data_IF_590704036332
#
_entry.id   IF_590704036332
#
_cell.length_a   1.000
_cell.length_b   1.000
_cell.length_c   1.000
_cell.angle_alpha   90.00
_cell.angle_beta   90.00
_cell.angle_gamma   90.00
#
_symmetry.space_group_name_H-M   'P 1'
#
loop_
_entity.id
_entity.type
_entity.pdbx_description
1 polymer ?
#
# COMPACT_ATOMS: atom_id res chain seq x y z
N UNK A 1 15.87 32.59 -11.42
CA UNK A 1 16.82 31.68 -10.45
C UNK A 1 16.95 32.58 -8.96
N UNK A 2 17.25 31.45 -8.20
CA UNK A 2 17.20 31.83 -6.53
C UNK A 2 18.63 32.61 -6.65
N UNK A 3 18.71 33.62 -5.39
CA UNK A 3 19.71 34.59 -5.38
C UNK A 3 20.60 33.43 -4.78
N UNK A 4 22.10 33.24 -5.05
CA UNK A 4 22.90 32.72 -4.81
C UNK A 4 23.62 33.32 -2.86
N UNK A 5 23.65 34.38 -2.93
CA UNK A 5 23.51 34.96 -1.66
C UNK A 5 22.45 34.83 -0.60
N UNK A 6 22.09 35.02 -0.88
CA UNK A 6 20.65 34.27 -0.05
C UNK A 6 20.56 32.87 0.73
N UNK A 7 20.59 31.70 -0.42
CA UNK A 7 21.29 30.95 -0.21
C UNK A 7 21.89 30.85 1.09
N UNK A 8 23.15 30.60 0.65
CA UNK A 8 24.34 30.66 1.16
C UNK A 8 24.42 31.55 2.58
N UNK A 9 23.42 32.36 2.91
CA UNK A 9 23.10 32.95 3.82
C UNK A 9 22.43 31.95 5.12
N UNK A 10 21.00 31.16 4.75
CA UNK A 10 20.12 31.03 4.83
C UNK A 10 20.73 29.23 5.33
N UNK A 11 21.99 28.77 4.41
CA UNK A 11 22.58 27.28 4.82
C UNK A 11 23.70 27.72 5.79
N UNK A 12 24.07 28.65 5.68
CA UNK A 12 25.59 29.34 6.88
C UNK A 12 24.48 29.16 8.41
N UNK A 13 23.55 28.76 8.45
CA UNK A 13 23.01 28.90 10.20
C UNK A 13 23.33 27.42 10.59
N UNK A 14 23.35 27.31 11.44
CA UNK A 14 23.69 26.19 12.19
C UNK A 14 22.80 24.95 12.60
N UNK A 15 21.64 26.27 13.38
CA UNK A 15 20.46 25.31 13.46
C UNK A 15 19.69 24.47 11.78
N UNK A 16 19.62 25.33 11.01
CA UNK A 16 19.17 24.31 9.52
C UNK A 16 19.99 23.40 9.05
N UNK A 17 21.64 23.21 9.54
CA UNK A 17 22.40 22.58 9.12
C UNK A 17 22.55 21.35 9.85
N UNK A 18 21.62 21.25 11.19
CA UNK A 18 21.88 20.81 12.04
C UNK A 18 20.40 20.04 12.41
N UNK A 19 19.27 20.37 11.84
CA UNK A 19 18.11 19.71 11.62
C UNK A 19 17.73 18.92 10.10
N UNK A 20 18.55 19.54 8.84
CA UNK A 20 19.20 18.74 7.68
C UNK A 20 19.86 17.77 7.79
N UNK A 21 21.05 17.47 8.46
CA UNK A 21 21.97 17.09 8.90
C UNK A 21 20.93 15.42 9.91
N UNK A 22 19.76 15.46 11.05
CA UNK A 22 19.47 14.82 11.44
C UNK A 22 18.44 14.44 10.74
N UNK A 23 17.43 15.14 9.96
CA UNK A 23 16.85 14.16 8.80
C UNK A 23 17.18 13.66 7.77
N UNK A 24 18.64 13.52 7.34
CA UNK A 24 19.11 12.67 6.19
C UNK A 24 19.56 11.61 7.26
N UNK A 25 19.56 11.52 8.07
CA UNK A 25 19.95 10.34 9.28
C UNK A 25 19.40 9.04 8.65
N UNK A 26 20.41 8.08 8.27
CA UNK A 26 19.37 6.71 8.09
C UNK A 26 18.54 6.55 6.77
N UNK A 27 18.82 7.77 5.89
CA UNK A 27 18.16 8.01 4.60
C UNK A 27 18.64 8.36 3.34
N UNK A 28 18.43 7.87 2.34
CA UNK A 28 19.08 8.36 1.10
C UNK A 28 18.46 9.34 0.92
N UNK A 29 19.53 10.49 -0.08
CA UNK A 29 19.09 12.16 -0.16
C UNK A 29 19.55 12.07 -1.62
N UNK A 30 18.93 13.12 -2.37
CA UNK A 30 19.55 13.65 -3.56
C UNK A 30 19.47 15.03 -3.08
N UNK A 31 20.39 15.86 -3.88
CA UNK A 31 20.79 17.02 -3.93
C UNK A 31 20.33 17.62 -4.86
N UNK A 32 19.84 18.59 -4.73
CA UNK A 32 19.40 19.70 -6.40
C UNK A 32 19.97 20.99 -6.60
N UNK A 33 20.81 21.25 -7.95
CA UNK A 33 21.65 22.04 -7.93
C UNK A 33 20.69 22.93 -8.93
N UNK A 34 19.68 24.16 -8.82
CA UNK A 34 18.61 24.41 -8.92
C UNK A 34 17.72 23.26 -9.78
N UNK A 35 17.67 23.40 -11.29
CA UNK A 35 16.73 22.46 -11.89
C UNK A 35 17.70 21.35 -12.33
N UNK A 36 19.05 21.00 -12.19
CA UNK A 36 19.82 19.84 -11.96
C UNK A 36 19.73 18.75 -10.53
N UNK A 37 19.40 17.66 -10.72
CA UNK A 37 19.82 16.53 -9.94
C UNK A 37 20.69 16.42 -9.65
N UNK A 38 21.24 15.99 -8.31
CA UNK A 38 22.93 15.39 -8.23
C UNK A 38 22.62 14.34 -8.35
N UNK A 39 23.73 13.01 -7.96
CA UNK A 39 23.94 11.74 -8.14
C UNK A 39 23.61 11.05 -6.99
N UNK A 40 22.43 9.56 -6.65
CA UNK A 40 22.01 8.81 -5.84
C UNK A 40 22.81 7.48 -6.11
N UNK A 41 22.98 7.08 -5.09
CA UNK A 41 22.90 7.40 -3.84
C UNK A 41 24.15 8.52 -3.13
N UNK A 42 23.08 9.38 -2.05
CA UNK A 42 24.22 10.43 -1.89
C UNK A 42 23.84 10.01 -0.12
N UNK A 43 24.58 10.55 0.85
CA UNK A 43 24.35 10.91 2.19
C UNK A 43 24.38 12.43 2.60
N UNK A 44 24.19 13.07 3.96
CA UNK A 44 24.91 13.84 4.33
C UNK A 44 24.98 13.31 5.84
N UNK A 45 26.14 12.87 6.65
CA UNK A 45 26.82 13.05 7.73
C UNK A 45 27.06 14.00 8.74
N UNK A 46 27.49 15.24 8.09
CA UNK A 46 27.87 15.89 9.00
C UNK A 46 27.35 17.42 8.27
N UNK A 47 27.30 18.05 9.59
CA UNK A 47 26.69 19.60 10.06
C UNK A 47 27.44 20.42 8.38
N UNK A 48 28.23 20.29 8.63
CA UNK A 48 29.35 21.18 7.32
C UNK A 48 29.04 20.88 6.38
N UNK A 49 28.84 19.63 5.78
CA UNK A 49 27.75 19.34 4.45
C UNK A 49 27.07 20.26 3.61
N UNK A 50 26.08 20.71 4.60
CA UNK A 50 25.22 20.80 4.01
C UNK A 50 25.58 22.79 3.70
N UNK A 51 26.44 23.38 4.35
CA UNK A 51 26.59 24.42 3.86
C UNK A 51 28.11 24.41 2.36
N UNK A 52 28.77 23.25 2.64
CA UNK A 52 29.63 22.93 1.44
C UNK A 52 28.86 22.64 0.03
N UNK A 53 27.98 21.88 0.85
CA UNK A 53 26.96 21.69 -1.10
C UNK A 53 26.32 22.76 -1.48
N UNK A 54 25.59 23.92 -0.28
CA UNK A 54 24.99 25.46 -0.42
C UNK A 54 26.36 25.84 -1.21
N UNK A 55 27.53 26.24 -1.17
CA UNK A 55 28.80 26.77 -1.99
C UNK A 55 29.39 26.04 -3.35
N UNK A 56 29.23 24.55 -3.46
CA UNK A 56 28.67 24.11 -4.56
C UNK A 56 27.45 24.20 -5.73
N UNK A 57 26.33 25.00 -4.90
CA UNK A 57 25.15 25.46 -5.65
C UNK A 57 23.93 25.00 -5.49
N UNK A 58 24.04 23.76 -4.35
CA UNK A 58 22.86 23.19 -3.72
C UNK A 58 22.12 24.43 -3.33
N UNK A 59 20.27 23.81 -4.36
CA UNK A 59 19.48 24.54 -3.66
C UNK A 59 18.24 23.80 -3.00
N UNK A 60 18.06 22.31 -2.41
CA UNK A 60 17.39 21.83 -2.16
C UNK A 60 18.13 20.53 -1.61
N UNK A 61 17.44 19.74 -0.60
CA UNK A 61 17.82 18.67 -0.31
C UNK A 61 16.70 17.48 -0.21
N UNK A 62 16.29 16.36 -0.87
CA UNK A 62 15.21 15.47 -1.42
C UNK A 62 16.02 13.77 -0.20
N UNK A 63 14.66 13.31 0.60
CA UNK A 63 15.00 12.36 1.21
C UNK A 63 13.92 11.39 0.70
N UNK A 64 14.29 9.88 0.94
CA UNK A 64 13.66 8.80 0.90
C UNK A 64 12.67 8.74 2.05
N UNK A 65 12.11 8.42 2.12
CA UNK A 65 10.96 8.19 2.54
C UNK A 65 11.09 6.73 2.94
N UNK A 66 11.98 5.95 3.09
CA UNK A 66 12.35 4.48 3.79
C UNK A 66 13.63 5.11 4.18
N UNK A 67 14.55 4.55 5.49
CA UNK A 67 15.24 4.02 6.33
C UNK A 67 16.51 2.91 6.11
N UNK A 68 17.31 3.18 6.04
CA UNK A 68 18.61 2.19 5.66
C UNK A 68 19.35 1.62 6.31
N UNK A 69 19.69 0.80 6.43
CA UNK A 69 21.12 0.07 7.49
C UNK A 69 22.55 0.59 7.00
N UNK A 70 22.13 0.93 5.54
CA UNK A 70 23.84 1.53 4.86
C UNK A 70 23.05 2.09 3.43
N UNK A 71 22.07 3.74 3.35
CA UNK A 71 22.30 3.47 2.44
C UNK A 71 23.34 3.90 0.71
N UNK A 72 24.41 4.07 1.35
CA UNK A 72 25.39 3.80 0.68
C UNK A 72 25.50 2.74 -0.76
N UNK A 73 24.73 1.48 0.12
CA UNK A 73 24.67 0.31 -0.86
C UNK A 73 23.87 0.45 -2.03
N UNK A 74 22.72 1.27 -1.93
CA UNK A 74 22.00 1.29 -2.77
C UNK A 74 21.99 1.34 -4.47
N UNK A 75 21.41 1.09 -5.17
CA UNK A 75 21.93 0.76 -5.85
C UNK A 75 20.42 0.81 -7.02
N UNK A 76 20.47 1.40 -8.66
CA UNK A 76 19.00 1.47 -9.41
C UNK A 76 19.27 -0.19 -9.93
N UNK A 77 18.15 -0.28 -9.95
CA UNK A 77 17.62 -2.27 -10.37
C UNK A 77 18.09 -2.58 -9.48
N UNK A 78 18.55 -2.64 -8.27
CA UNK A 78 17.81 -3.62 -7.15
C UNK A 78 16.29 -4.03 -7.07
N UNK A 79 16.20 -5.32 -6.64
CA UNK A 79 15.35 -6.34 -6.37
C UNK A 79 14.65 -5.73 -5.40
N UNK A 80 13.33 -5.85 -5.05
CA UNK A 80 12.39 -5.94 -4.13
C UNK A 80 13.22 -6.33 -2.51
N UNK A 81 13.75 -7.31 -2.66
CA UNK A 81 14.48 -8.42 -1.65
C UNK A 81 15.61 -7.92 -0.89
N UNK A 82 16.41 -7.21 -1.85
CA UNK A 82 17.94 -6.78 -1.79
C UNK A 82 17.41 -5.35 -0.88
N UNK A 83 16.59 -4.45 -1.42
CA UNK A 83 15.68 -3.26 -1.16
C UNK A 83 15.63 -3.42 0.50
N UNK A 84 14.38 -4.91 0.62
CA UNK A 84 14.05 -5.03 2.01
C UNK A 84 15.37 -5.42 2.99
N UNK A 85 16.02 -6.29 2.65
CA UNK A 85 17.29 -6.56 3.18
C UNK A 85 18.15 -5.44 4.20
N UNK A 86 18.01 -4.39 3.35
CA UNK A 86 18.93 -3.02 3.81
C UNK A 86 17.69 -2.16 4.30
N UNK A 87 16.32 -1.83 4.50
CA UNK A 87 15.74 -1.48 4.99
C UNK A 87 15.40 -1.44 6.35
N UNK A 88 15.46 -0.34 6.96
CA UNK A 88 14.87 -0.65 8.44
C UNK A 88 13.58 -0.28 8.76
N UNK A 89 12.92 0.74 8.06
CA UNK A 89 11.66 1.01 8.12
C UNK A 89 11.26 2.15 6.89
N UNK A 90 10.09 2.59 6.82
CA UNK A 90 9.53 3.41 6.03
C UNK A 90 8.84 4.56 6.66
N UNK A 91 8.66 5.66 6.61
CA UNK A 91 7.70 6.86 7.07
C UNK A 91 6.58 6.68 6.30
N UNK A 92 5.02 7.22 7.32
CA UNK A 92 4.19 7.54 6.12
C UNK A 92 4.88 9.11 5.59
N UNK A 93 4.15 8.97 4.73
CA UNK A 93 4.63 10.54 3.95
C UNK A 93 3.24 10.06 3.08
N UNK A 94 2.34 12.06 2.92
CA UNK A 94 1.38 12.01 2.28
C UNK A 94 1.88 13.72 1.92
N UNK A 95 1.67 13.63 0.43
CA UNK A 95 1.69 14.12 -0.78
C UNK A 95 0.94 14.95 -0.83
N UNK A 96 0.05 16.29 -0.45
CA UNK A 96 -1.43 16.81 -0.89
C UNK A 96 -0.79 17.80 -2.34
N UNK A 97 -1.19 17.61 -3.22
CA UNK A 97 -1.07 18.33 -4.28
C UNK A 97 -2.41 18.69 -5.17
N UNK A 98 -2.30 20.30 -5.40
CA UNK A 98 -3.66 20.78 -6.08
C UNK A 98 -3.16 21.89 -6.44
N UNK A 99 -3.66 22.55 -7.38
CA UNK A 99 -3.74 23.95 -8.07
C UNK A 99 -4.27 24.96 -6.84
N UNK A 100 -4.67 24.41 -5.74
CA UNK A 100 -6.11 25.54 -4.60
C UNK A 100 -5.38 24.88 -3.12
N UNK A 101 -4.16 26.24 -2.83
CA UNK A 101 -4.00 26.06 -1.81
C UNK A 101 -5.04 25.83 -0.33
N UNK A 102 -5.78 26.47 -0.44
CA UNK A 102 -7.09 26.40 0.66
C UNK A 102 -7.56 24.82 0.56
N UNK A 103 -8.00 24.29 -0.40
CA UNK A 103 -8.31 22.83 -0.56
C UNK A 103 -7.13 21.91 -0.21
N UNK A 104 -6.05 22.21 -0.31
CA UNK A 104 -4.41 21.51 0.08
C UNK A 104 -4.50 21.59 1.79
N UNK A 105 -4.64 23.04 2.41
CA UNK A 105 -4.71 23.41 3.57
C UNK A 105 -6.45 22.39 4.63
N UNK A 106 -7.16 22.64 3.86
CA UNK A 106 -8.60 21.71 4.23
C UNK A 106 -8.15 20.63 4.48
N UNK A 107 -7.39 19.54 3.42
CA UNK A 107 -7.19 18.63 3.45
C UNK A 107 -6.30 18.13 4.19
N UNK A 108 -5.42 18.98 4.43
CA UNK A 108 -4.27 18.46 5.61
C UNK A 108 -4.91 18.85 7.21
N UNK A 109 -5.72 19.37 6.88
CA UNK A 109 -7.07 19.90 8.56
C UNK A 109 -7.40 18.37 8.57
N UNK A 110 -8.08 17.88 7.80
CA UNK A 110 -8.91 16.70 7.85
C UNK A 110 -7.86 15.34 8.51
N UNK A 111 -6.80 15.27 7.30
CA UNK A 111 -5.90 14.25 7.66
C UNK A 111 -5.42 14.37 9.29
N UNK A 112 -4.96 15.76 9.35
CA UNK A 112 -4.27 15.54 10.77
C UNK A 112 -5.56 15.54 11.96
N UNK A 113 -7.00 15.76 11.90
CA UNK A 113 -8.11 15.09 12.83
C UNK A 113 -8.25 13.62 12.14
N UNK A 114 -7.56 13.05 11.08
CA UNK A 114 -8.20 11.66 11.21
C UNK A 114 -6.79 11.05 12.18
N UNK A 115 -5.49 11.42 11.86
CA UNK A 115 -4.26 11.04 12.85
C UNK A 115 -4.89 10.75 13.89
N UNK A 116 -5.02 12.31 14.88
CA UNK A 116 -5.66 12.82 16.25
C UNK A 116 -6.84 11.70 16.53
N UNK A 117 -7.22 11.48 16.18
CA UNK A 117 -8.72 10.36 16.01
C UNK A 117 -8.34 8.80 16.21
N UNK A 118 -7.13 8.64 15.92
CA UNK A 118 -6.67 7.12 15.80
C UNK A 118 -5.56 7.22 17.12
N UNK A 119 -5.46 8.58 17.99
CA UNK A 119 -4.35 8.76 18.83
C UNK A 119 -2.94 8.45 18.27
N UNK A 120 -2.61 9.10 17.41
CA UNK A 120 -1.52 9.11 16.91
C UNK A 120 -1.08 10.74 16.97
N UNK A 121 -0.01 10.68 17.71
CA UNK A 121 0.24 12.14 18.44
C UNK A 121 1.59 12.60 17.79
N UNK A 122 2.46 11.48 17.92
CA UNK A 122 3.12 12.09 16.67
C UNK A 122 3.73 12.03 15.60
N UNK A 123 2.90 13.23 14.97
CA UNK A 123 3.13 13.53 13.13
C UNK A 123 3.28 14.62 13.18
N UNK A 124 3.61 14.99 11.88
CA UNK A 124 4.58 16.28 11.39
C UNK A 124 3.49 16.87 10.25
N UNK A 125 3.22 18.04 9.93
CA UNK A 125 2.90 18.78 8.83
C UNK A 125 4.29 19.70 8.58
N UNK A 126 4.65 19.48 7.46
CA UNK A 126 5.14 20.72 6.17
C UNK A 126 4.67 21.45 4.88
N UNK A 127 4.58 22.71 5.04
CA UNK A 127 4.71 23.74 3.75
C UNK A 127 5.60 22.84 2.62
N UNK A 128 4.99 22.39 1.38
CA UNK A 128 6.27 21.91 0.53
C UNK A 128 6.80 22.86 -0.26
N UNK A 129 6.64 24.06 -0.10
CA UNK A 129 7.84 25.00 -0.64
C UNK A 129 6.98 25.78 -1.95
N UNK A 130 5.71 25.16 -2.05
CA UNK A 130 4.93 26.10 -3.04
C UNK A 130 3.41 25.67 -3.14
N UNK A 131 2.74 25.14 -3.06
CA UNK A 131 1.19 24.54 -3.36
C UNK A 131 0.12 23.54 -2.17
N UNK A 132 1.12 22.81 -1.91
CA UNK A 132 0.86 21.53 -1.83
C UNK A 132 1.80 21.56 0.43
N UNK A 133 1.19 20.55 1.16
CA UNK A 133 1.57 20.24 2.47
C UNK A 133 1.96 18.80 2.32
N UNK A 134 2.35 18.54 3.19
CA UNK A 134 3.18 16.92 3.37
C UNK A 134 2.84 17.15 4.81
N UNK A 135 2.59 15.52 4.86
CA UNK A 135 1.83 14.67 6.41
C UNK A 135 2.93 13.91 6.58
N UNK A 136 3.01 13.68 7.64
CA UNK A 136 4.07 12.38 7.62
C UNK A 136 4.00 12.04 9.96
N UNK A 137 4.29 10.64 9.14
CA UNK A 137 4.17 9.94 10.38
C UNK A 137 5.95 8.96 10.97
N UNK A 138 6.49 9.09 11.80
CA UNK A 138 7.63 8.33 11.82
C UNK A 138 7.03 6.58 11.82
N UNK A 139 8.47 5.92 11.20
CA UNK A 139 7.77 4.53 10.95
C UNK A 139 8.50 3.95 12.42
N UNK A 140 9.07 4.42 13.28
CA UNK A 140 8.60 4.12 14.52
C UNK A 140 7.02 4.03 15.53
N UNK A 141 6.72 4.82 15.08
CA UNK A 141 5.57 5.22 15.50
C UNK A 141 4.15 3.58 15.26
N UNK A 142 4.70 2.74 14.28
CA UNK A 142 3.88 2.07 13.43
C UNK A 142 4.57 0.29 14.08
N UNK A 143 3.42 -0.66 14.38
CA UNK A 143 3.40 -1.98 14.89
C UNK A 143 5.05 -2.74 14.31
N UNK A 144 5.28 -3.32 14.97
CA UNK A 144 6.22 -4.17 14.07
C UNK A 144 5.94 -4.96 13.31
N UNK A 145 4.38 -5.73 13.36
CA UNK A 145 3.91 -6.50 12.39
C UNK A 145 2.60 -6.38 12.07
N UNK A 146 1.82 -6.11 10.58
CA UNK A 146 0.70 -6.09 10.86
C UNK A 146 0.44 -7.31 9.58
N UNK A 147 -0.67 -8.27 10.23
CA UNK A 147 -0.87 -9.61 9.66
C UNK A 147 -0.16 -10.41 9.08
N UNK A 148 0.61 -10.95 9.83
CA UNK A 148 1.83 -11.86 10.04
C UNK A 148 2.76 -11.13 9.42
N UNK A 149 3.21 -10.19 8.77
CA UNK A 149 4.17 -9.51 8.04
C UNK A 149 5.02 -8.53 8.61
N UNK A 150 6.67 -8.34 8.53
CA UNK A 150 7.28 -7.28 9.45
C UNK A 150 6.85 -6.27 8.80
N UNK A 151 6.49 -4.86 9.13
CA UNK A 151 5.76 -3.59 8.61
C UNK A 151 6.87 -3.12 7.72
N UNK A 152 8.19 -3.49 8.41
CA UNK A 152 9.18 -2.95 7.11
C UNK A 152 9.17 -3.25 5.91
N UNK A 153 8.56 -4.46 5.50
CA UNK A 153 8.12 -5.31 4.37
C UNK A 153 6.67 -4.81 3.79
N UNK A 154 6.45 -4.09 4.41
CA UNK A 154 4.96 -3.27 4.04
C UNK A 154 5.07 -2.38 2.45
N UNK A 155 6.76 -1.82 2.67
CA UNK A 155 6.71 -0.85 1.43
C UNK A 155 6.97 -1.28 0.22
N UNK A 156 6.34 -0.76 -0.68
CA UNK A 156 5.49 0.53 -1.04
C UNK A 156 3.88 0.28 -0.41
N UNK A 157 3.33 -0.78 -0.40
CA UNK A 157 2.30 -1.38 -0.54
C UNK A 157 1.10 -0.53 0.71
N UNK A 158 2.21 -0.73 2.03
CA UNK A 158 1.60 0.17 3.08
C UNK A 158 1.14 1.27 3.33
N UNK A 159 2.12 2.71 2.71
CA UNK A 159 1.70 3.68 2.90
C UNK A 159 0.14 3.80 1.48
N UNK A 160 0.59 3.04 0.23
CA UNK A 160 -0.78 3.21 -0.48
C UNK A 160 -2.09 2.82 -0.15
N UNK A 161 -2.25 1.39 0.89
CA UNK A 161 -3.42 0.89 1.52
C UNK A 161 -3.96 2.30 2.65
N UNK A 162 -3.02 2.62 3.29
CA UNK A 162 -3.22 3.84 3.97
C UNK A 162 -3.78 5.28 3.05
N UNK A 163 -3.14 4.97 2.18
CA UNK A 163 -3.48 6.43 1.66
C UNK A 163 -4.48 6.20 0.60
N UNK A 164 -5.22 5.48 0.36
CA UNK A 164 -6.43 4.52 -0.51
C UNK A 164 -7.82 4.63 1.17
N UNK A 165 -7.53 4.26 2.06
CA UNK A 165 -8.10 4.67 3.45
C UNK A 165 -8.26 6.04 3.94
N UNK A 166 -7.37 6.46 3.69
CA UNK A 166 -7.13 7.90 3.98
C UNK A 166 -8.40 8.43 3.12
N UNK A 167 -8.49 8.97 2.23
CA UNK A 167 -8.72 9.14 0.75
C UNK A 167 -10.67 8.74 1.17
N UNK A 168 -10.82 7.31 1.59
CA UNK A 168 -12.08 7.41 1.76
C UNK A 168 -12.52 7.74 3.03
N UNK A 169 -12.16 8.03 4.08
CA UNK A 169 -11.96 8.15 5.10
C UNK A 169 -12.57 9.91 5.06
N UNK A 170 -12.08 10.80 4.46
CA UNK A 170 -12.10 12.13 4.62
C UNK A 170 -13.09 12.46 3.19
N UNK A 171 -13.51 11.70 2.21
CA UNK A 171 -14.28 11.44 1.44
C UNK A 171 -15.37 13.25 2.12
N UNK A 172 -16.37 12.36 2.37
CA UNK A 172 -17.35 12.94 2.77
C UNK A 172 -17.45 14.46 3.79
N UNK A 173 -16.50 14.62 4.53
CA UNK A 173 -16.38 15.61 5.13
C UNK A 173 -15.64 16.83 4.00
N UNK A 174 -14.38 16.43 3.37
CA UNK A 174 -13.32 17.34 2.14
C UNK A 174 -14.66 17.65 0.90
N UNK A 175 -15.50 17.12 0.47
CA UNK A 175 -16.69 17.36 -0.06
C UNK A 175 -17.51 18.25 0.21
N UNK A 176 -17.95 18.10 1.32
CA UNK A 176 -18.49 19.19 2.20
C UNK A 176 -17.89 20.63 2.40
N UNK A 177 -16.64 20.79 2.72
CA UNK A 177 -15.66 22.11 2.79
C UNK A 177 -15.61 22.45 1.57
N UNK A 178 -15.27 21.96 0.76
CA UNK A 178 -15.20 22.49 -0.88
C UNK A 178 -16.11 23.21 -1.33
N UNK A 179 -17.47 22.08 -0.81
CA UNK A 179 -18.59 23.06 -1.45
C UNK A 179 -18.63 24.00 -0.96
N UNK A 180 -18.65 24.21 0.66
CA UNK A 180 -18.56 25.58 1.30
C UNK A 180 -17.83 27.03 0.57
N UNK A 181 -16.98 26.28 -0.25
CA UNK A 181 -15.30 27.65 -0.59
C UNK A 181 -16.27 27.71 -1.61
N UNK A 182 -16.17 27.08 -2.59
CA UNK A 182 -16.63 27.09 -4.12
C UNK A 182 -17.71 26.19 -4.37
N UNK A 183 -18.42 26.62 -5.57
CA UNK A 183 -19.42 26.19 -6.71
C UNK A 183 -18.64 24.62 -7.57
N UNK A 184 -19.50 23.77 -7.89
CA UNK A 184 -18.49 22.78 -9.13
C UNK A 184 -18.36 23.53 -10.42
N UNK A 185 -19.38 24.59 -10.76
CA UNK A 185 -19.09 25.59 -11.96
C UNK A 185 -18.05 26.52 -11.68
N UNK A 186 -17.72 26.73 -10.46
CA UNK A 186 -16.64 28.03 -10.04
C UNK A 186 -15.09 27.19 -10.55
N UNK A 187 -15.22 25.45 -9.74
CA UNK A 187 -13.75 24.99 -9.48
C UNK A 187 -13.97 24.41 -11.65
N UNK A 188 -14.68 24.06 -12.02
CA UNK A 188 -14.49 23.73 -13.50
C UNK A 188 -13.91 25.04 -14.67
N UNK A 189 -14.83 26.15 -14.21
CA UNK A 189 -14.74 26.94 -14.88
C UNK A 189 -12.86 27.44 -14.59
N UNK A 190 -12.24 27.61 -13.50
CA UNK A 190 -10.95 27.67 -12.50
C UNK A 190 -9.75 26.65 -13.88
N UNK A 191 -10.14 25.23 -13.68
CA UNK A 191 -9.54 24.49 -14.23
C UNK A 191 -9.95 24.17 -15.25
N UNK A 192 -10.74 25.24 -16.54
CA UNK A 192 -11.33 24.72 -17.91
C UNK A 192 -11.12 23.12 -17.91
N UNK A 193 -12.23 22.50 -17.44
CA UNK A 193 -12.75 21.30 -17.53
C UNK A 193 -13.93 20.97 -17.47
N UNK A 194 -14.87 20.34 -17.46
CA UNK A 194 -16.32 20.09 -17.36
C UNK A 194 -16.64 19.57 -15.99
N UNK A 195 -18.00 19.72 -15.63
CA UNK A 195 -18.31 19.80 -14.31
C UNK A 195 -18.46 18.06 -14.64
N UNK A 196 -19.05 17.42 -15.68
CA UNK A 196 -18.74 15.59 -15.18
C UNK A 196 -17.57 15.33 -14.33
N UNK A 197 -15.98 15.91 -14.88
CA UNK A 197 -14.98 15.31 -14.64
C UNK A 197 -14.92 15.65 -12.92
N UNK A 198 -15.68 16.42 -12.26
CA UNK A 198 -15.58 16.54 -10.88
C UNK A 198 -16.46 15.92 -10.30
N UNK A 199 -16.94 14.58 -10.92
CA UNK A 199 -17.81 13.71 -10.37
C UNK A 199 -17.84 12.22 -10.58
N UNK A 200 -18.21 11.53 -9.39
CA UNK A 200 -17.57 10.25 -8.82
C UNK A 200 -19.00 9.34 -9.92
N UNK A 201 -19.07 8.19 -9.96
CA UNK A 201 -19.82 7.14 -10.68
C UNK A 201 -21.25 7.58 -10.42
N UNK A 202 -21.79 8.05 -9.20
CA UNK A 202 -22.95 7.83 -8.03
C UNK A 202 -23.35 9.61 -8.66
N UNK A 203 -22.45 10.26 -9.77
CA UNK A 203 -22.95 12.10 -9.81
C UNK A 203 -22.48 12.70 -8.74
N UNK A 204 -22.19 12.39 -7.44
CA UNK A 204 -21.45 13.14 -6.45
C UNK A 204 -20.41 13.76 -6.75
N UNK A 205 -20.09 14.65 -6.21
CA UNK A 205 -18.66 15.62 -6.11
C UNK A 205 -17.87 14.78 -5.60
N UNK A 206 -16.58 14.53 -6.13
CA UNK A 206 -15.14 13.79 -5.42
C UNK A 206 -14.21 14.89 -5.72
N UNK A 207 -13.62 15.09 -4.50
CA UNK A 207 -13.31 16.19 -4.29
C UNK A 207 -11.02 15.60 -5.09
N UNK A 208 -11.23 14.07 -5.36
CA UNK A 208 -9.82 13.81 -5.36
C UNK A 208 -9.64 14.10 -6.90
N UNK A 209 -10.84 14.41 -7.63
CA UNK A 209 -10.73 14.68 -8.86
C UNK A 209 -10.13 16.00 -9.34
N UNK A 210 -9.63 16.92 -8.03
CA UNK A 210 -8.77 18.11 -8.39
C UNK A 210 -7.92 18.04 -6.97
N UNK A 211 -7.54 17.25 -6.41
CA UNK A 211 -6.73 16.78 -5.50
C UNK A 211 -5.87 15.40 -5.24
N UNK A 212 -5.10 15.58 -5.43
CA UNK A 212 -4.00 14.22 -5.22
C UNK A 212 -3.65 13.99 -4.17
N UNK A 213 -3.80 13.45 -3.41
CA UNK A 213 -3.22 12.16 -2.23
C UNK A 213 -1.88 11.57 -2.89
N UNK A 214 -1.23 11.64 -2.39
CA UNK A 214 -0.01 10.51 -3.38
C UNK A 214 0.76 10.54 -2.00
N UNK A 215 1.17 9.06 -1.55
CA UNK A 215 2.31 8.65 -0.65
C UNK A 215 3.63 7.92 -0.96
N UNK A 216 3.09 7.65 -2.38
CA UNK A 216 3.96 7.25 -3.51
C UNK A 216 3.82 7.39 -5.10
N UNK A 217 4.59 8.53 -5.50
CA UNK A 217 5.03 8.49 -7.21
C UNK A 217 5.37 7.06 -7.35
N UNK A 218 4.43 6.33 -7.65
CA UNK A 218 4.33 5.25 -8.45
C UNK A 218 6.31 4.29 -8.85
N UNK A 219 7.18 4.13 -7.80
CA UNK A 219 8.27 3.27 -7.83
C UNK A 219 8.89 3.43 -6.30
N UNK A 220 9.62 2.53 -6.03
CA UNK A 220 10.54 2.04 -5.15
C UNK A 220 11.80 3.40 -5.46
N UNK A 221 12.35 3.54 -3.78
CA UNK A 221 13.56 5.08 -3.81
C UNK A 221 13.01 5.93 -3.71
N UNK A 222 11.48 6.53 -3.67
CA UNK A 222 10.81 7.80 -4.06
C UNK A 222 11.71 8.94 -2.87
N UNK A 223 11.37 10.23 -3.44
CA UNK A 223 12.38 11.22 -2.87
C UNK A 223 11.28 12.18 -2.37
N UNK A 224 11.09 13.05 -0.81
CA UNK A 224 10.44 13.99 -0.58
C UNK A 224 11.30 15.23 -0.98
N UNK A 225 10.97 16.22 -1.07
CA UNK A 225 11.68 17.79 -1.02
C UNK A 225 11.98 17.88 0.78
N UNK A 226 13.00 17.71 1.72
CA UNK A 226 13.18 17.86 2.96
C UNK A 226 12.58 19.41 3.65
N UNK A 227 12.70 19.30 4.39
CA UNK A 227 12.36 20.73 5.41
C UNK A 227 13.25 21.31 5.36
N UNK A 228 13.56 22.75 5.43
CA UNK A 228 14.34 23.72 5.11
C UNK A 228 15.30 23.72 3.81
N UNK A 229 14.80 23.12 2.79
CA UNK A 229 15.01 23.17 1.14
C UNK A 229 14.52 23.98 0.32
N UNK A 230 15.12 25.08 -0.20
CA UNK A 230 14.35 26.12 -1.22
C UNK A 230 13.45 25.34 -2.15
N UNK A 231 12.51 25.91 -2.93
CA UNK A 231 11.84 25.43 -3.72
C UNK A 231 12.24 26.22 -5.04
N UNK A 232 12.71 25.78 -6.09
CA UNK A 232 12.75 26.76 -6.95
C UNK A 232 12.51 27.20 -7.93
N UNK A 233 11.06 27.24 -8.14
CA UNK A 233 10.09 28.08 -8.89
C UNK A 233 9.27 28.87 -7.89
N UNK A 234 8.96 28.73 -6.74
CA UNK A 234 8.62 30.04 -5.73
C UNK A 234 9.18 30.63 -5.06
N UNK A 235 10.72 29.98 -4.93
CA UNK A 235 11.80 30.94 -4.19
C UNK A 235 11.67 30.78 -2.72
N UNK A 236 10.59 30.04 -1.98
CA UNK A 236 10.32 29.87 -0.23
C UNK A 236 10.29 28.50 -0.25
N UNK A 237 10.62 28.23 1.36
CA UNK A 237 11.07 27.27 2.05
C UNK A 237 10.06 25.92 2.12
N UNK A 238 10.36 25.18 2.03
CA UNK A 238 9.71 24.01 2.85
C UNK A 238 9.96 23.78 4.09
N UNK A 239 9.10 24.26 5.02
CA UNK A 239 8.87 24.57 6.38
C UNK A 239 7.86 23.77 7.16
N UNK A 240 8.30 23.23 8.24
CA UNK A 240 7.22 22.46 9.72
C UNK A 240 6.38 23.43 9.87
N UNK A 241 5.14 23.17 10.07
CA UNK A 241 4.04 24.07 10.85
C UNK A 241 3.79 23.14 12.20
N UNK A 242 3.58 24.12 13.20
CA UNK A 242 3.16 23.92 14.55
C UNK A 242 2.46 22.83 14.98
N UNK A 243 2.05 22.06 15.47
CA UNK A 243 1.03 21.47 15.38
C UNK A 243 -0.28 22.66 15.56
N UNK A 244 -1.56 22.76 15.29
CA UNK A 244 -2.69 23.30 15.74
C UNK A 244 -2.51 24.76 14.72
N UNK A 245 -1.42 25.60 14.29
CA UNK A 245 -0.55 25.85 13.44
C UNK A 245 -1.48 25.93 12.19
N UNK A 246 -1.72 25.14 11.79
CA UNK A 246 -1.85 24.82 10.06
C UNK A 246 -2.84 26.09 9.58
N UNK A 247 -3.74 26.35 10.22
CA UNK A 247 -5.20 27.18 9.72
C UNK A 247 -4.59 28.70 9.68
N UNK A 248 -3.55 28.99 10.48
CA UNK A 248 -2.82 30.21 10.71
C UNK A 248 -1.75 30.67 9.63
N UNK A 249 -1.03 29.74 8.91
CA UNK A 249 -0.39 29.28 8.19
C UNK A 249 -0.09 30.29 6.82
N UNK A 250 0.92 31.29 6.31
CA UNK A 250 0.74 31.89 5.70
C UNK A 250 2.21 32.04 4.63
N UNK A 251 1.60 31.75 3.03
CA UNK A 251 2.87 31.90 2.50
C UNK A 251 4.34 32.54 2.74
N UNK A 252 4.32 33.75 2.87
CA UNK A 252 4.89 34.69 3.82
C UNK A 252 5.65 34.08 5.23
N UNK A 253 5.51 33.45 5.65
CA UNK A 253 6.46 32.62 6.88
C UNK A 253 6.88 31.70 6.57
N UNK A 254 6.74 31.31 4.91
CA UNK A 254 8.32 30.43 4.39
C UNK A 254 9.31 31.07 3.62
N UNK A 255 9.08 32.35 4.10
CA UNK A 255 10.76 32.91 3.51
C UNK A 255 11.70 32.75 4.50
N UNK A 256 12.59 32.91 3.91
CA UNK A 256 13.92 32.40 4.59
C UNK A 256 14.17 33.68 5.80
N UNK A 257 14.22 34.50 5.25
CA UNK A 257 14.04 35.57 6.62
C UNK A 257 12.99 35.59 7.61
N UNK A 258 12.21 35.19 7.48
CA UNK A 258 10.93 35.21 8.26
C UNK A 258 11.07 33.71 8.74
N UNK A 259 12.05 32.67 9.08
CA UNK A 259 11.94 31.50 9.64
C UNK A 259 12.84 31.80 11.25
N UNK A 260 12.67 32.08 12.17
CA UNK A 260 13.18 32.32 13.47
C UNK A 260 13.48 30.69 14.05
N UNK A 261 12.17 30.30 14.14
CA UNK A 261 12.59 28.78 14.87
C UNK A 261 12.46 27.51 14.04
N UNK A 262 13.76 27.01 14.32
CA UNK A 262 13.71 25.75 13.93
C UNK A 262 12.50 24.41 14.70
N UNK A 263 11.69 23.69 13.63
CA UNK A 263 10.68 22.87 13.70
C UNK A 263 11.39 21.52 13.39
N UNK A 264 11.95 20.56 14.19
CA UNK A 264 12.09 18.93 13.80
C UNK A 264 11.03 18.56 13.08
N UNK A 265 10.93 18.03 11.77
CA UNK A 265 10.02 17.23 11.24
C UNK A 265 10.37 15.78 11.47
N UNK A 266 9.58 14.87 11.45
CA UNK A 266 9.82 13.24 11.60
C UNK A 266 10.44 12.98 12.37
N UNK A 267 10.48 14.02 13.88
CA UNK A 267 11.44 13.33 14.58
C UNK A 267 10.76 12.49 15.83
N UNK A 268 11.32 11.43 16.00
CA UNK A 268 11.54 10.26 16.11
C UNK A 268 11.57 9.97 17.68
N UNK A 269 12.31 11.06 18.88
CA UNK A 269 12.64 10.94 20.08
C UNK A 269 11.56 10.99 20.64
N UNK A 270 10.58 11.37 20.41
CA UNK A 270 9.20 11.12 21.31
C UNK A 270 7.91 10.08 21.23
N UNK A 271 8.17 9.42 20.18
CA UNK A 271 7.71 8.62 19.34
C UNK A 271 7.09 7.45 20.20
N UNK A 272 5.91 7.12 20.43
CA UNK A 272 5.22 5.90 21.28
C UNK A 272 5.14 4.92 20.44
N UNK A 273 5.43 3.66 20.13
CA UNK A 273 5.55 2.39 20.22
C UNK A 273 4.29 2.01 19.39
N UNK A 274 4.04 1.86 18.36
CA UNK A 274 2.15 1.39 18.20
C UNK A 274 1.46 2.11 18.64
N UNK A 275 1.83 3.61 18.36
CA UNK A 275 0.81 4.31 18.59
C UNK A 275 0.22 4.77 17.01
N UNK A 276 0.50 3.75 16.28
CA UNK A 276 -0.18 4.47 14.82
C UNK A 276 -0.94 2.89 14.46
N UNK A 277 -1.05 1.97 15.46
CA UNK A 277 -1.47 0.51 15.34
C UNK A 277 -2.53 -0.10 14.30
N UNK A 278 -3.37 0.90 15.61
CA UNK A 278 -5.17 0.77 15.24
C UNK A 278 -5.36 1.37 13.77
N UNK A 279 -4.07 2.33 13.21
CA UNK A 279 -4.71 3.12 12.33
C UNK A 279 -4.51 2.18 10.93
N UNK A 280 -3.37 1.72 11.02
CA UNK A 280 -2.90 0.55 9.53
C UNK A 280 -3.78 -0.61 9.71
N UNK A 281 -3.41 -1.17 11.10
CA UNK A 281 -4.86 -2.40 10.94
C UNK A 281 -5.91 -2.03 10.18
N UNK A 282 -6.75 -0.93 10.59
CA UNK A 282 -8.03 -0.81 10.13
C UNK A 282 -7.98 -0.28 8.65
N UNK A 283 -6.74 0.42 8.41
CA UNK A 283 -6.39 0.68 6.80
C UNK A 283 -6.53 -0.67 5.81
N UNK A 284 -5.66 -1.41 6.54
CA UNK A 284 -5.84 -3.08 5.69
C UNK A 284 -7.22 -3.43 5.96
N UNK A 285 -7.79 -3.83 7.28
CA UNK A 285 -9.18 -4.80 7.25
C UNK A 285 -10.20 -3.79 5.89
N UNK A 286 -10.13 -2.54 6.03
CA UNK A 286 -10.71 -1.93 4.77
C UNK A 286 -10.54 -2.09 3.73
N UNK A 287 -9.01 -2.06 3.23
CA UNK A 287 -8.45 -2.23 2.09
C UNK A 287 -8.74 -3.44 1.36
N UNK A 288 -8.65 -4.76 2.44
CA UNK A 288 -9.21 -6.08 2.20
C UNK A 288 -10.83 -6.54 2.01
N UNK A 289 -11.59 -5.71 2.65
CA UNK A 289 -13.38 -5.42 2.24
C UNK A 289 -13.91 -5.30 0.80
N UNK A 290 -12.62 -3.84 0.23
CA UNK A 290 -12.82 -3.17 -0.68
C UNK A 290 -12.23 -3.66 -2.08
N UNK A 291 -11.08 -4.60 -1.87
CA UNK A 291 -10.23 -5.69 -2.77
C UNK A 291 -10.91 -6.90 -3.30
N UNK A 292 -11.65 -7.77 -2.24
CA UNK A 292 -12.70 -8.49 -2.43
C UNK A 292 -13.77 -8.71 -2.86
N UNK A 293 -14.25 -7.36 -3.30
CA UNK A 293 -15.74 -7.20 -4.19
C UNK A 293 -15.56 -6.84 -5.43
N UNK A 294 -14.40 -6.76 -6.12
CA UNK A 294 -13.95 -6.77 -7.29
C UNK A 294 -14.35 -8.07 -8.16
N UNK A 295 -14.41 -9.05 -7.45
CA UNK A 295 -15.16 -10.50 -7.34
C UNK A 295 -16.80 -10.78 -7.06
N UNK A 296 -17.42 -9.66 -8.01
CA UNK A 296 -19.03 -9.69 -8.01
C UNK A 296 -19.59 -11.28 -7.53
N UNK A 297 -19.62 -12.01 -6.21
CA UNK A 297 -20.61 -12.85 -5.85
C UNK A 297 -21.69 -11.90 -5.31
N UNK A 298 -22.77 -11.87 -6.06
CA UNK A 298 -24.08 -11.27 -5.55
C UNK A 298 -24.34 -12.37 -4.38
N UNK A 299 -24.67 -10.85 -3.16
CA UNK A 299 -25.74 -11.68 -1.82
C UNK A 299 -26.39 -12.39 -1.82
N UNK A 300 -26.72 -13.66 -2.63
CA UNK A 300 -27.45 -14.49 -2.85
C UNK A 300 -27.00 -16.13 -2.47
N UNK A 301 -25.56 -16.38 -2.10
CA UNK A 301 -24.76 -17.48 -1.83
C UNK A 301 -25.66 -17.78 -0.37
N UNK A 302 -26.50 -18.82 -0.68
CA UNK A 302 -27.59 -19.56 0.13
C UNK A 302 -26.15 -20.54 1.20
N UNK A 303 -26.73 -20.06 2.18
CA UNK A 303 -25.54 -20.94 3.47
C UNK A 303 -25.66 -22.85 2.76
N UNK A 304 -24.99 -23.69 2.37
CA UNK A 304 -24.53 -24.71 1.88
C UNK A 304 -23.46 -24.80 3.04
N UNK A 305 -23.65 -24.93 4.08
CA UNK A 305 -22.91 -25.79 4.94
C UNK A 305 -22.12 -27.65 4.91
N UNK A 306 -21.14 -27.21 3.72
CA UNK A 306 -20.68 -28.69 3.38
C UNK A 306 -20.68 -28.80 4.68
N UNK A 307 -20.55 -30.89 4.86
CA UNK A 307 -19.95 -31.18 6.03
C UNK A 307 -18.31 -31.21 5.93
N UNK A 308 -17.53 -30.52 6.79
CA UNK A 308 -16.25 -30.78 7.26
C UNK A 308 -15.66 -31.77 6.56
N UNK A 309 -14.71 -32.44 5.99
CA UNK A 309 -14.43 -32.80 5.84
C UNK A 309 -13.18 -33.35 7.06
N UNK A 310 -12.71 -34.30 7.83
CA UNK A 310 -12.04 -34.79 9.05
C UNK A 310 -10.47 -35.05 8.34
N UNK A 311 -10.67 -35.27 7.33
CA UNK A 311 -9.29 -35.00 6.60
C UNK A 311 -8.63 -33.79 5.52
N UNK A 312 -7.91 -33.52 4.96
CA UNK A 312 -7.66 -32.75 3.87
C UNK A 312 -7.86 -33.84 2.56
N UNK A 313 -8.60 -33.41 1.59
CA UNK A 313 -8.73 -33.78 0.24
C UNK A 313 -7.56 -33.92 -0.36
N UNK A 314 -6.80 -35.03 -0.78
CA UNK A 314 -5.32 -35.14 -1.39
C UNK A 314 -5.78 -34.48 -3.29
N UNK A 315 -4.61 -34.18 -3.45
CA UNK A 315 -4.57 -33.14 -4.94
C UNK A 315 -5.17 -33.75 -6.11
N UNK A 316 -5.04 -34.87 -6.01
CA UNK A 316 -5.53 -35.95 -6.73
C UNK A 316 -7.04 -36.17 -7.36
N UNK A 317 -7.78 -35.75 -6.00
CA UNK A 317 -9.23 -35.54 -6.08
C UNK A 317 -9.44 -34.30 -6.86
N UNK A 318 -8.87 -33.34 -6.67
CA UNK A 318 -9.00 -32.20 -7.25
C UNK A 318 -9.71 -31.79 -8.74
N UNK A 319 -10.77 -31.42 -9.12
CA UNK A 319 -11.01 -30.86 -10.05
C UNK A 319 -10.51 -30.39 -11.06
N UNK A 320 -10.22 -30.20 -12.36
CA UNK A 320 -9.24 -29.42 -13.26
C UNK A 320 -9.10 -28.22 -12.84
N UNK A 321 -10.40 -27.46 -13.12
CA UNK A 321 -10.44 -26.10 -12.94
C UNK A 321 -9.62 -25.48 -11.33
N UNK A 322 -8.94 -26.40 -11.14
CA UNK A 322 -8.21 -26.38 -9.48
C UNK A 322 -6.67 -26.94 -9.55
N UNK A 323 -6.79 -28.06 -10.48
CA UNK A 323 -5.46 -28.73 -10.36
C UNK A 323 -4.67 -28.67 -10.86
N UNK A 324 -5.34 -28.19 -12.67
CA UNK A 324 -4.14 -27.62 -13.78
C UNK A 324 -3.39 -26.29 -13.20
N UNK A 325 -4.51 -25.27 -13.21
CA UNK A 325 -3.97 -23.63 -12.64
C UNK A 325 -3.03 -23.85 -11.27
N UNK A 326 -2.95 -24.95 -10.60
CA UNK A 326 -2.56 -25.01 -9.13
C UNK A 326 -1.02 -25.36 -9.71
N UNK A 327 -1.02 -26.36 -10.45
CA UNK A 327 0.26 -26.96 -11.03
C UNK A 327 0.84 -26.43 -12.27
N UNK A 328 0.76 -25.89 -13.27
CA UNK A 328 1.30 -24.78 -13.84
C UNK A 328 1.46 -23.25 -13.94
N UNK A 329 1.03 -22.97 -12.63
CA UNK A 329 0.64 -21.64 -12.74
C UNK A 329 -0.16 -20.66 -13.77
N UNK A 330 -0.17 -19.53 -14.19
CA UNK A 330 -1.06 -18.60 -14.67
C UNK A 330 -0.26 -16.92 -14.49
N UNK A 331 -0.56 -17.06 -16.79
CA UNK A 331 0.45 -16.19 -16.73
C UNK A 331 -0.72 -14.59 -16.28
N UNK A 332 -1.42 -14.56 -16.47
CA UNK A 332 -3.09 -13.58 -16.28
C UNK A 332 -3.90 -14.07 -15.18
N UNK A 333 -5.01 -13.16 -14.30
CA UNK A 333 -5.36 -13.30 -13.26
C UNK A 333 -5.51 -14.37 -12.31
N UNK A 334 -4.28 -14.29 -11.48
CA UNK A 334 -3.67 -15.19 -10.90
C UNK A 334 -4.30 -14.26 -9.22
N UNK A 335 -4.64 -13.27 -9.09
CA UNK A 335 -5.88 -12.46 -8.03
C UNK A 335 -6.64 -13.55 -7.87
N UNK A 336 -7.75 -13.36 -8.91
CA UNK A 336 -8.64 -13.88 -9.20
C UNK A 336 -9.00 -14.95 -9.02
N UNK A 337 -7.71 -16.47 -9.47
CA UNK A 337 -7.32 -17.37 -9.19
C UNK A 337 -7.28 -17.91 -7.49
N UNK A 338 -6.32 -16.89 -6.90
CA UNK A 338 -5.86 -17.11 -5.40
C UNK A 338 -7.22 -17.37 -4.95
N UNK A 339 -8.25 -16.37 -5.15
CA UNK A 339 -9.77 -16.29 -4.18
C UNK A 339 -10.30 -17.94 -4.71
N UNK A 340 -10.37 -18.14 -6.09
CA UNK A 340 -10.94 -19.29 -5.96
C UNK A 340 -10.31 -20.55 -5.64
N UNK A 341 -8.95 -21.02 -5.48
CA UNK A 341 -8.35 -21.77 -4.63
C UNK A 341 -8.41 -21.77 -3.04
N UNK A 342 -8.27 -20.62 -2.78
CA UNK A 342 -8.31 -20.42 -0.97
C UNK A 342 -9.87 -20.67 -0.53
N UNK A 343 -10.79 -20.56 -1.19
CA UNK A 343 -12.28 -21.22 -0.80
C UNK A 343 -12.05 -22.49 -1.10
N UNK A 344 -11.78 -23.02 -1.94
CA UNK A 344 -11.67 -24.70 -2.48
C UNK A 344 -10.97 -25.16 -1.33
N UNK A 345 -9.69 -25.11 -1.42
CA UNK A 345 -8.80 -25.99 -0.68
C UNK A 345 -9.12 -25.39 1.06
N UNK A 346 -9.63 -24.74 1.12
CA UNK A 346 -10.12 -24.50 2.99
C UNK A 346 -11.63 -25.27 2.84
N UNK A 347 -12.26 -25.32 2.01
CA UNK A 347 -13.91 -26.62 1.44
C UNK A 347 -12.75 -27.79 1.85
N UNK A 348 -11.67 -27.87 1.46
CA UNK A 348 -11.76 -29.34 1.18
C UNK A 348 -10.95 -29.95 2.84
N UNK A 349 -11.02 -29.29 3.57
CA UNK A 349 -10.20 -30.14 4.98
C UNK A 349 -8.70 -29.47 4.73
N UNK A 350 -8.10 -28.90 4.05
CA UNK A 350 -6.40 -28.02 4.39
C UNK A 350 -5.99 -27.45 6.02
N UNK A 351 -5.72 -27.14 6.58
CA UNK A 351 -4.99 -26.93 7.42
C UNK A 351 -4.56 -25.49 6.76
N UNK A 352 -3.92 -24.27 7.43
CA UNK A 352 -3.91 -22.77 7.17
C UNK A 352 -1.82 -23.03 7.15
N UNK A 353 -1.24 -23.89 8.07
CA UNK A 353 -0.03 -24.27 7.35
C UNK A 353 0.05 -25.12 6.20
N UNK A 354 -0.48 -25.80 5.77
CA UNK A 354 -0.64 -26.52 4.37
C UNK A 354 -1.10 -25.82 3.24
N UNK A 355 -2.04 -25.12 3.31
CA UNK A 355 -1.99 -23.78 2.46
C UNK A 355 -1.34 -22.82 1.89
N UNK A 356 -0.94 -22.46 3.50
CA UNK A 356 0.19 -21.21 3.06
C UNK A 356 1.38 -22.04 2.26
N UNK A 357 1.82 -23.44 2.72
CA UNK A 357 2.93 -23.65 1.88
C UNK A 357 2.57 -23.88 0.53
N UNK A 358 1.39 -24.35 0.16
CA UNK A 358 1.06 -24.86 -1.35
C UNK A 358 0.81 -23.69 -1.80
N UNK A 359 0.43 -22.37 -1.23
CA UNK A 359 -0.02 -21.16 -2.09
C UNK A 359 1.52 -20.74 -2.45
N UNK A 360 2.61 -20.63 -1.76
CA UNK A 360 4.30 -20.17 -1.76
C UNK A 360 4.59 -20.94 -2.94
N UNK A 361 4.34 -22.25 -2.81
CA UNK A 361 4.74 -22.79 -3.81
C UNK A 361 3.85 -23.30 -5.52
N UNK A 362 2.49 -22.86 -5.40
CA UNK A 362 2.44 -22.45 -6.38
C UNK A 362 2.41 -21.03 -7.17
N UNK A 363 2.86 -20.09 -6.28
CA UNK A 363 3.22 -18.87 -6.66
C UNK A 363 4.39 -18.49 -7.00
N UNK A 364 5.78 -19.29 -7.06
CA UNK A 364 6.66 -19.96 -7.79
C UNK A 364 6.49 -20.23 -8.83
N UNK A 365 5.31 -20.97 -9.69
CA UNK A 365 5.03 -21.43 -11.03
C UNK A 365 4.84 -20.00 -11.75
N UNK A 366 4.08 -18.89 -11.33
CA UNK A 366 3.51 -17.91 -12.09
C UNK A 366 4.91 -17.37 -12.72
N UNK A 367 4.86 -17.31 -14.19
CA UNK A 367 5.41 -16.01 -14.81
C UNK A 367 6.14 -14.69 -13.91
N UNK A 368 4.79 -14.19 -13.05
CA UNK A 368 4.61 -12.82 -12.62
C UNK A 368 4.06 -13.41 -11.08
N UNK A 369 5.02 -13.63 -10.20
CA UNK A 369 4.52 -14.29 -9.09
C UNK A 369 3.34 -12.93 -8.24
N UNK A 370 2.55 -13.21 -7.96
CA UNK A 370 2.22 -12.75 -6.67
C UNK A 370 2.77 -11.93 -5.38
N UNK A 371 2.77 -10.37 -5.31
CA UNK A 371 3.74 -9.98 -4.00
C UNK A 371 3.05 -11.39 -2.84
N UNK A 372 4.06 -11.56 -1.84
CA UNK A 372 3.80 -12.35 -0.63
C UNK A 372 2.79 -11.39 0.53
N UNK A 373 3.09 -10.23 0.53
CA UNK A 373 2.31 -9.08 1.18
C UNK A 373 0.80 -9.86 0.70
N UNK A 374 0.68 -9.63 -0.68
CA UNK A 374 -1.48 -9.97 -1.10
C UNK A 374 -1.66 -11.31 -0.85
N UNK A 375 -0.88 -12.31 -1.42
CA UNK A 375 -1.11 -13.46 -0.51
C UNK A 375 -1.08 -13.81 0.72
N UNK A 376 -0.21 -13.27 1.74
CA UNK A 376 -0.24 -13.59 3.39
C UNK A 376 -1.97 -12.79 3.47
N UNK A 377 -1.83 -11.41 2.91
CA UNK A 377 -3.36 -10.64 3.34
C UNK A 377 -4.23 -11.74 2.52
N UNK A 378 -4.50 -12.41 1.85
CA UNK A 378 -5.66 -13.13 1.69
C UNK A 378 -5.60 -14.81 2.60
N UNK A 379 -4.76 -14.94 2.71
CA UNK A 379 -4.57 -16.04 3.71
C UNK A 379 -5.46 -16.11 4.68
N UNK A 380 -5.05 -14.49 5.44
CA UNK A 380 -5.41 -13.91 7.20
C UNK A 380 -6.41 -13.52 7.59
N UNK A 381 -6.80 -12.59 5.93
CA UNK A 381 -8.44 -12.58 5.92
C UNK A 381 -9.09 -14.27 5.95
N UNK A 382 -8.80 -15.00 5.29
CA UNK A 382 -9.54 -15.91 5.28
C UNK A 382 -9.54 -17.16 6.41
N UNK A 383 -8.62 -16.54 7.47
CA UNK A 383 -8.43 -17.19 8.81
C UNK A 383 -9.48 -16.35 10.06
N UNK A 384 -9.47 -15.22 9.74
CA UNK A 384 -10.28 -14.56 10.48
C UNK A 384 -11.71 -14.93 9.98
N UNK A 385 -12.62 -15.39 9.24
CA UNK A 385 -13.79 -15.49 8.29
C UNK A 385 -14.51 -16.67 9.37
N UNK A 386 -15.33 -16.73 10.16
CA UNK A 386 -15.99 -17.56 10.90
C UNK A 386 -16.31 -18.56 9.87
N UNK A 387 -17.38 -18.31 8.82
CA UNK A 387 -18.06 -18.76 8.37
C UNK A 387 -17.35 -19.50 6.53
N UNK A 388 -17.17 -20.93 6.51
CA UNK A 388 -16.43 -21.28 5.41
C UNK A 388 -17.25 -21.03 4.28
N UNK A 389 -16.61 -20.17 2.89
CA UNK A 389 -17.43 -19.89 1.69
C UNK A 389 -16.68 -20.74 0.58
N UNK A 390 -17.83 -21.45 0.28
CA UNK A 390 -17.62 -22.25 -0.87
C UNK A 390 -17.15 -21.65 -2.05
N UNK A 391 -16.41 -21.67 -2.72
CA UNK A 391 -15.53 -21.46 -4.35
C UNK A 391 -16.67 -21.16 -5.05
N UNK A 392 -16.94 -20.56 -5.76
CA UNK A 392 -18.08 -19.86 -6.83
C UNK A 392 -18.61 -20.78 -7.57
N UNK A 393 -19.54 -20.87 -7.55
CA UNK A 393 -20.12 -21.96 -8.89
C UNK A 393 -19.98 -21.81 -10.11
N UNK A 394 -19.51 -23.24 -10.77
CA UNK A 394 -18.86 -23.60 -12.01
C UNK A 394 -19.85 -22.45 -13.40
N UNK A 395 -20.93 -22.11 -12.97
CA UNK A 395 -21.81 -21.10 -13.81
C UNK A 395 -21.19 -19.77 -13.41
N UNK A 396 -20.45 -19.17 -12.28
CA UNK A 396 -19.97 -17.85 -12.66
C UNK A 396 -18.88 -17.25 -13.70
N UNK A 397 -18.91 -16.13 -14.19
CA UNK A 397 -17.76 -15.95 -15.65
C UNK A 397 -16.87 -16.19 -15.30
N UNK A 398 -16.30 -15.70 -13.99
CA UNK A 398 -14.38 -15.90 -13.86
C UNK A 398 -13.84 -17.16 -14.21
N UNK A 399 -14.81 -18.54 -14.41
CA UNK A 399 -14.13 -19.73 -14.63
C UNK A 399 -14.02 -19.60 -16.42
N UNK A 400 -14.56 -18.82 -16.95
CA UNK A 400 -14.99 -18.83 -18.13
C UNK A 400 -13.51 -17.69 -18.65
N UNK A 401 -13.65 -16.74 -18.41
CA UNK A 401 -12.78 -15.12 -17.91
C UNK A 401 -11.47 -15.79 -17.94
N UNK A 402 -11.19 -16.32 -16.87
CA UNK A 402 -10.17 -17.60 -16.66
C UNK A 402 -9.42 -18.07 -17.58
N UNK A 403 -10.17 -18.68 -18.50
CA UNK A 403 -10.15 -20.38 -19.08
C UNK A 403 -9.68 -21.28 -18.14
N UNK A 404 -10.39 -21.32 -16.77
CA UNK A 404 -10.43 -22.92 -16.37
C UNK A 404 -11.17 -23.86 -16.41
N UNK A 405 -12.03 -23.82 -17.06
CA UNK A 405 -13.02 -24.78 -17.70
C UNK A 405 -12.33 -25.75 -18.35
N UNK A 406 -11.72 -26.89 -18.00
CA UNK A 406 -11.55 -27.74 -18.97
C UNK A 406 -12.69 -29.04 -18.32
N UNK A 407 -13.77 -28.77 -19.21
CA UNK A 407 -14.28 -30.07 -18.62
C UNK A 407 -14.19 -31.33 -18.66
N UNK A 408 -14.53 -32.48 -18.07
CA UNK A 408 -14.22 -33.82 -18.21
C UNK A 408 -15.71 -34.69 -17.55
N UNK A 409 -15.38 -35.76 -17.86
CA UNK A 409 -16.58 -36.34 -17.45
C UNK A 409 -17.30 -35.82 -15.95
N UNK A 410 -16.46 -35.76 -15.17
CA UNK A 410 -16.83 -35.32 -13.87
C UNK A 410 -17.25 -34.27 -13.85
N UNK A 411 -17.63 -33.21 -14.62
CA UNK A 411 -17.54 -31.55 -14.87
C UNK A 411 -19.02 -31.34 -15.01
N UNK A 412 -19.68 -32.21 -16.00
CA UNK A 412 -21.05 -32.19 -16.85
C UNK A 412 -22.03 -31.91 -16.37
N UNK A 413 -22.13 -32.42 -14.95
CA UNK A 413 -23.18 -32.70 -13.72
C UNK A 413 -23.14 -32.24 -12.63
N UNK A 414 -21.88 -30.80 -12.30
CA UNK A 414 -22.08 -30.11 -11.29
C UNK A 414 -22.22 -29.14 -10.98
N UNK A 415 -22.69 -28.42 -9.81
CA UNK A 415 -23.19 -27.20 -9.51
C UNK A 415 -21.40 -26.06 -9.49
N UNK A 416 -21.00 -27.15 -8.09
CA UNK A 416 -20.04 -26.18 -7.72
C UNK A 416 -18.56 -27.12 -7.93
N UNK A 417 -17.31 -26.48 -7.57
CA UNK A 417 -15.86 -27.55 -7.94
C UNK A 417 -15.45 -28.66 -6.57
N UNK A 418 -16.66 -27.95 -5.61
CA UNK A 418 -16.33 -28.81 -4.60
C UNK A 418 -17.45 -30.41 -4.62
N UNK A 419 -17.93 -30.40 -5.33
CA UNK A 419 -19.42 -31.40 -5.80
C UNK A 419 -18.69 -32.20 -6.90
N UNK A 420 -17.46 -31.66 -7.42
CA UNK A 420 -16.58 -32.74 -7.95
C UNK A 420 -16.33 -33.57 -7.14
N UNK A 421 -14.99 -33.36 -6.09
CA UNK A 421 -14.78 -33.80 -5.19
C UNK A 421 -15.59 -35.09 -4.23
N UNK A 422 -16.75 -34.91 -4.04
CA UNK A 422 -17.15 -35.27 -2.96
C UNK A 422 -18.23 -36.64 -3.97
N UNK A 423 -18.42 -35.87 -5.37
CA UNK A 423 -18.57 -37.39 -6.71
C UNK A 423 -17.94 -38.25 -6.67
N UNK A 424 -16.42 -37.56 -6.83
CA UNK A 424 -15.70 -38.40 -6.69
C UNK A 424 -15.37 -39.78 -5.51
N UNK A 425 -14.94 -38.77 -4.31
CA UNK A 425 -15.00 -39.66 -3.10
C UNK A 425 -16.17 -40.81 -3.00
N UNK A 426 -17.30 -40.56 -3.25
CA UNK A 426 -18.77 -41.27 -3.30
C UNK A 426 -17.99 -42.87 -4.10
N UNK A 427 -17.88 -42.51 -5.73
CA UNK A 427 -17.54 -43.07 -6.63
C UNK A 427 -16.05 -44.69 -5.64
N UNK A 428 -15.24 -43.83 -5.44
CA UNK A 428 -14.00 -44.36 -4.58
C UNK A 428 -14.60 -45.76 -3.56
N UNK A 429 -15.80 -44.59 -2.54
CA UNK A 429 -16.21 -46.17 -1.59
C UNK A 429 -17.17 -47.14 -2.26
N UNK A 430 -17.43 -46.51 -3.27
CA UNK A 430 -18.60 -47.87 -3.93
C UNK A 430 -17.91 -48.74 -4.66
N UNK A 431 -16.51 -48.81 -5.14
CA UNK A 431 -15.85 -49.93 -5.71
C UNK A 431 -16.42 -50.93 -5.06
N UNK A 432 -16.25 -52.42 -5.78
CA UNK A 432 -16.37 -53.72 -4.51
C UNK A 432 -14.63 -53.74 -4.40
N UNK A 433 -14.27 -54.39 -3.74
CA UNK A 433 -12.87 -54.94 -3.52
C UNK A 433 -13.05 -55.92 -4.30
N UNK A 434 -12.33 -56.01 -5.47
CA UNK A 434 -11.75 -57.48 -6.59
C UNK A 434 -11.08 -58.34 -5.41
N UNK A 435 -11.77 -59.60 -4.98
CA UNK A 435 -11.30 -60.74 -4.69
C UNK A 435 -10.57 -60.94 -5.38
N UNK A 436 -9.42 -61.67 -4.75
CA UNK A 436 -8.05 -61.91 -5.83
C UNK A 436 -8.02 -62.90 -5.88
N UNK A 437 -8.75 -64.14 -6.96
CA UNK A 437 -8.85 -65.78 -6.67
C UNK A 437 -7.42 -65.82 -6.92
N UNK A 438 -7.27 -66.19 -5.69
CA UNK A 438 -5.38 -67.92 -5.86
C UNK A 438 -6.12 -68.54 -6.15
N UNK A 439 -5.65 -68.99 -7.43
CA UNK A 439 -5.41 -70.12 -7.98
C UNK A 439 -4.92 -71.15 -7.01
N UNK A 440 -5.17 -72.64 -6.71
CA UNK A 440 -4.25 -73.48 -5.61
C UNK A 440 -4.14 -74.62 -6.85
N UNK A 441 -3.07 -74.35 -7.37
CA UNK A 441 -2.33 -75.67 -7.90
C UNK A 441 -1.97 -76.85 -6.85
N UNK A 442 -2.54 -77.56 -6.65
CA UNK A 442 -2.74 -79.01 -5.76
C UNK A 442 -2.22 -79.77 -6.72
N UNK A 443 -0.85 -80.13 -6.84
CA UNK A 443 -0.67 -81.83 -7.60
C UNK A 443 -0.20 -82.38 -6.44
N UNK A 444 -0.78 -83.87 -6.19
CA UNK A 444 -0.63 -85.26 -6.15
C UNK A 444 -0.88 -85.65 -6.69
#
# INVERSE_FOLDING_TARGET
>A
MLNQKKILEFYSRKDIQEEITRLAKDREIQVWFNDQPGKRPDTIQFKGDVLQLAKKGATSFHFSEEHWNDPEQLKAGMTKNELDKNRLGWDLLIDIDTKFIEYARKTAELIVQAFESYGIENYSVKFSGNKGFHLAVPYKAFPNEVNGLNTKLLFPDGPRVIAAYLKHLIKPYLSKEILKMSTKEEIAKSLNIEIKQLLDEKGEFNPFSIIELDTVLISSRHLFRGVYSFNEKSGLVSIPIKKGCLKDFKLSDAKPENIKEIIPFLDDKDTIKNEAKAFIITAYDWHSKHTLPLLNISEKTKELTFEKFERAIPKELFPNCIKIPLERGLKDGKKRFLFILLNFIRSAGWNYEDIEKELKEWNTKNPEPLRETYLLGQINWHKHQKKNILPPNCTNSIYKDLGLCIPNNFCKNIKNPMSNVTRKLRTFKNKPEKKTEKKAKNKK
#
